data_IF_095682278976
#
_entry.id   IF_095682278976
#
_cell.length_a   1.000
_cell.length_b   1.000
_cell.length_c   1.000
_cell.angle_alpha   90.00
_cell.angle_beta   90.00
_cell.angle_gamma   90.00
#
_symmetry.space_group_name_H-M   'P 1'
#
loop_
_entity.id
_entity.type
_entity.pdbx_description
1 polymer ?
#
# COMPACT_ATOMS: atom_id res chain seq x y z
N UNK A 1 20.01 -7.25 15.05
CA UNK A 1 19.50 -8.54 15.87
C UNK A 1 19.43 -8.96 16.83
N UNK A 2 18.28 -9.38 17.33
CA UNK A 2 18.17 -9.91 19.29
C UNK A 2 19.19 -10.98 19.46
N UNK A 3 19.78 -10.73 20.57
CA UNK A 3 20.81 -11.73 21.45
C UNK A 3 19.83 -12.90 21.75
N UNK A 4 20.44 -14.08 22.33
CA UNK A 4 19.61 -15.19 23.21
C UNK A 4 19.12 -14.77 24.31
N UNK A 5 19.56 -13.05 24.59
CA UNK A 5 18.56 -13.41 26.12
C UNK A 5 17.82 -12.07 25.42
N UNK A 6 17.03 -12.45 24.63
CA UNK A 6 16.25 -11.84 24.24
C UNK A 6 15.02 -12.49 23.11
N UNK A 7 14.72 -14.47 23.99
CA UNK A 7 14.22 -15.19 23.37
C UNK A 7 13.31 -15.18 24.09
N UNK A 8 12.42 -14.51 24.80
CA UNK A 8 11.05 -14.92 25.52
C UNK A 8 10.40 -13.34 24.90
N UNK A 9 9.01 -13.47 24.69
CA UNK A 9 7.74 -13.67 24.19
C UNK A 9 8.17 -11.79 24.73
N UNK A 10 8.25 -11.63 25.97
CA UNK A 10 8.78 -9.92 26.88
C UNK A 10 9.97 -9.23 26.32
N UNK A 11 10.95 -10.29 25.93
CA UNK A 11 12.58 -9.78 25.71
C UNK A 11 12.22 -9.17 24.22
N UNK A 12 11.10 -10.16 22.94
CA UNK A 12 10.98 -9.85 22.16
C UNK A 12 10.35 -8.59 21.83
N UNK A 13 9.08 -8.42 22.34
CA UNK A 13 8.39 -7.00 22.43
C UNK A 13 9.04 -6.20 22.84
N UNK A 14 9.83 -5.88 24.11
CA UNK A 14 10.93 -4.67 24.44
C UNK A 14 12.21 -4.49 23.30
N UNK A 15 12.05 -5.33 22.89
CA UNK A 15 13.23 -5.38 21.77
C UNK A 15 12.75 -4.60 20.21
N UNK A 16 11.35 -4.97 19.88
CA UNK A 16 10.67 -4.64 18.99
C UNK A 16 10.37 -2.77 19.32
N UNK A 17 9.54 -3.21 20.57
CA UNK A 17 9.44 -1.22 20.90
C UNK A 17 10.41 0.00 20.67
N UNK A 18 11.88 -0.95 21.04
CA UNK A 18 13.06 -0.22 20.99
C UNK A 18 13.47 0.55 19.89
N UNK A 19 13.92 -0.89 18.75
CA UNK A 19 14.70 -0.75 17.67
C UNK A 19 13.84 -1.16 16.53
N UNK A 20 12.28 -1.31 16.76
CA UNK A 20 11.60 -1.08 15.15
C UNK A 20 11.35 -0.05 14.58
N UNK A 21 12.08 0.19 12.69
CA UNK A 21 11.46 1.56 12.39
C UNK A 21 10.82 1.43 10.90
N UNK A 22 10.45 1.90 10.37
CA UNK A 22 9.91 1.76 9.05
C UNK A 22 11.46 1.64 8.04
N UNK A 23 11.15 0.96 7.22
CA UNK A 23 11.77 0.54 6.00
C UNK A 23 11.37 1.48 4.81
N UNK A 24 10.89 2.13 5.13
CA UNK A 24 10.18 3.55 4.13
C UNK A 24 9.54 2.53 3.04
N UNK A 25 8.95 1.88 3.19
CA UNK A 25 7.64 1.15 1.97
C UNK A 25 6.47 1.27 2.84
N UNK A 26 5.42 2.85 3.12
CA UNK A 26 4.43 2.83 3.14
C UNK A 26 3.23 2.41 2.25
N UNK A 27 2.34 1.77 2.47
CA UNK A 27 1.15 1.45 1.51
C UNK A 27 -0.14 1.89 1.94
N UNK A 28 -1.28 1.69 1.43
CA UNK A 28 -2.28 1.77 1.81
C UNK A 28 -2.96 3.04 2.30
N UNK A 29 -2.86 3.92 2.71
CA UNK A 29 -3.40 5.51 2.81
C UNK A 29 -4.73 5.66 2.29
N UNK A 30 -4.61 4.83 0.86
CA UNK A 30 -5.88 5.46 -0.54
C UNK A 30 -6.44 3.38 -1.23
N UNK A 31 -6.58 3.05 0.28
CA UNK A 31 -6.84 1.74 -0.31
C UNK A 31 -7.94 1.22 -1.48
N UNK A 32 -7.41 0.67 -2.15
CA UNK A 32 -8.52 0.07 -3.26
C UNK A 32 -9.26 -0.90 -2.89
N UNK A 33 -10.51 -0.79 -3.24
CA UNK A 33 -11.17 -2.03 -2.70
C UNK A 33 -12.86 -1.60 -3.31
N UNK A 34 -13.56 -2.73 -2.87
CA UNK A 34 -15.15 -2.65 -2.91
C UNK A 34 -15.78 -2.14 -1.50
N UNK A 35 -14.94 -2.47 -0.39
CA UNK A 35 -15.12 -2.00 0.41
C UNK A 35 -16.06 -0.61 1.61
N UNK A 36 -16.74 -0.66 2.17
CA UNK A 36 -16.95 0.68 2.71
C UNK A 36 -16.07 1.36 2.97
N UNK A 37 -14.74 1.15 3.42
CA UNK A 37 -13.08 1.88 3.90
C UNK A 37 -11.97 2.03 2.43
N UNK A 38 -12.84 1.80 1.76
CA UNK A 38 -12.00 2.30 0.75
C UNK A 38 -12.02 3.29 -0.28
N UNK A 39 -10.71 3.72 -0.57
CA UNK A 39 -10.56 4.94 -1.21
C UNK A 39 -10.96 5.20 -2.08
N UNK A 40 -10.17 4.44 -3.26
CA UNK A 40 -10.66 4.09 -4.24
C UNK A 40 -11.20 2.46 -4.86
N UNK A 41 -12.02 2.96 -5.90
CA UNK A 41 -12.52 1.51 -6.76
C UNK A 41 -11.61 1.14 -7.25
N UNK A 42 -11.98 -0.46 -7.80
CA UNK A 42 -10.87 -1.19 -8.44
C UNK A 42 -10.50 -0.57 -10.01
N UNK A 43 -11.01 0.73 -10.36
CA UNK A 43 -10.74 1.35 -11.49
C UNK A 43 -9.45 2.56 -11.09
N UNK A 44 -9.17 2.43 -9.65
CA UNK A 44 -8.70 3.46 -9.36
C UNK A 44 -8.90 5.06 -9.36
N UNK A 45 -10.22 4.72 -9.37
CA UNK A 45 -11.30 6.11 -8.94
C UNK A 45 -12.02 6.87 -7.45
N UNK A 46 -11.44 7.78 -7.30
CA UNK A 46 -11.92 7.91 -5.62
C UNK A 46 -13.10 8.14 -5.65
N UNK A 47 -13.74 7.79 -5.03
CA UNK A 47 -15.18 7.49 -4.48
C UNK A 47 -15.69 8.61 -4.03
N UNK A 48 -16.83 8.98 -4.42
CA UNK A 48 -17.50 10.01 -4.40
C UNK A 48 -17.13 11.68 -5.15
N UNK A 49 -16.41 11.27 -6.03
CA UNK A 49 -15.73 12.85 -6.56
C UNK A 49 -15.44 11.88 -7.84
N UNK A 50 -15.93 12.88 -9.59
CA UNK A 50 -15.67 12.77 -10.53
C UNK A 50 -14.39 13.27 -10.93
N UNK A 51 -13.78 12.63 -12.02
CA UNK A 51 -12.68 12.98 -12.58
C UNK A 51 -11.42 12.69 -11.84
N UNK A 52 -11.38 11.77 -10.57
CA UNK A 52 -10.18 11.88 -10.09
C UNK A 52 -9.63 10.75 -9.77
N UNK A 53 -8.85 10.23 -9.69
CA UNK A 53 -7.72 8.92 -9.29
C UNK A 53 -6.62 9.18 -8.71
N UNK A 54 -6.22 8.06 -7.80
CA UNK A 54 -4.64 8.18 -7.28
C UNK A 54 -4.11 6.86 -7.76
N UNK A 55 -3.61 7.20 -8.08
CA UNK A 55 -2.11 5.62 -9.03
C UNK A 55 -0.84 5.50 -7.97
N UNK A 56 -0.73 4.99 -7.50
CA UNK A 56 0.57 5.26 -6.66
C UNK A 56 0.20 3.75 -5.39
N UNK A 57 1.49 3.94 -4.54
CA UNK A 57 1.37 2.93 -3.72
C UNK A 57 0.53 2.96 -2.35
N UNK A 58 -0.04 4.09 -2.71
CA UNK A 58 -1.40 3.85 -1.30
C UNK A 58 -2.30 3.76 -1.87
N UNK A 59 -2.56 2.84 -2.72
CA UNK A 59 -3.77 1.79 -3.19
C UNK A 59 -3.79 0.60 -2.96
N UNK A 60 -2.47 -0.24 -2.50
CA UNK A 60 -2.62 -1.22 -2.58
C UNK A 60 -3.32 -1.70 -0.99
N UNK A 61 -4.17 -2.52 -0.78
CA UNK A 61 -5.08 -2.45 0.35
C UNK A 61 -3.70 -3.50 1.06
N UNK A 62 -3.02 -4.15 0.95
CA UNK A 62 -2.32 -4.70 1.92
C UNK A 62 -0.77 -4.49 1.82
N UNK A 63 0.04 -5.00 2.52
CA UNK A 63 1.68 -4.52 2.52
C UNK A 63 1.88 -6.31 1.80
N UNK A 64 2.70 -5.99 0.25
CA UNK A 64 3.67 -7.10 -0.03
C UNK A 64 4.42 -7.36 0.71
N UNK A 65 5.18 -8.68 0.36
CA UNK A 65 6.50 -9.42 1.36
C UNK A 65 7.37 -8.85 0.67
N UNK A 66 7.80 -8.06 -0.42
CA UNK A 66 8.88 -7.56 -0.73
C UNK A 66 9.04 -5.92 -1.31
N UNK A 67 9.90 -5.79 -1.05
CA UNK A 67 10.33 -3.74 -1.81
C UNK A 67 9.01 -3.12 -2.53
N UNK A 68 8.62 -2.24 -2.67
CA UNK A 68 7.49 -1.52 -3.07
C UNK A 68 7.52 -1.14 -4.51
N UNK A 69 8.96 -1.23 -5.15
CA UNK A 69 9.19 -0.25 -6.02
C UNK A 69 8.32 -0.79 -7.48
N UNK A 70 8.70 -2.08 -7.35
CA UNK A 70 8.70 -3.05 -8.67
C UNK A 70 6.65 -3.28 -8.93
N UNK A 71 5.88 -3.49 -7.60
CA UNK A 71 4.58 -2.88 -7.67
C UNK A 71 4.31 -1.82 -8.09
N UNK A 72 5.25 -0.45 -7.74
CA UNK A 72 4.65 0.39 -7.76
C UNK A 72 4.60 1.25 -9.60
N UNK A 73 5.66 0.73 -10.22
CA UNK A 73 5.67 0.73 -11.51
C UNK A 73 4.74 0.06 -12.16
N UNK A 74 4.38 -1.05 -11.65
CA UNK A 74 2.81 -1.45 -12.05
C UNK A 74 1.84 -1.05 -11.72
N UNK A 75 1.51 -0.38 -10.83
CA UNK A 75 0.32 0.55 -10.65
C UNK A 75 0.36 1.36 -11.65
N UNK A 76 1.77 1.91 -11.63
CA UNK A 76 1.47 3.63 -12.79
C UNK A 76 1.30 2.79 -14.37
N UNK A 77 1.97 1.54 -14.64
CA UNK A 77 1.87 1.55 -16.05
C UNK A 77 0.32 0.88 -16.36
N UNK A 78 -0.34 0.05 -15.41
CA UNK A 78 -1.61 -0.67 -15.06
C UNK A 78 -2.62 0.46 -15.57
N UNK A 79 -2.57 1.88 -14.39
CA UNK A 79 -3.02 3.11 -13.98
C UNK A 79 -3.18 4.18 -15.44
N UNK A 80 -1.86 3.80 -15.72
CA UNK A 80 -2.00 4.74 -17.21
C UNK A 80 -3.10 3.37 -18.55
N UNK A 81 -3.07 2.50 -18.45
CA UNK A 81 -3.89 1.93 -19.67
C UNK A 81 -5.23 1.95 -19.36
N UNK A 82 -5.72 1.85 -18.02
CA UNK A 82 -6.90 2.59 -17.31
C UNK A 82 -7.32 3.52 -17.94
N UNK A 83 -6.56 4.46 -17.77
CA UNK A 83 -6.87 5.94 -18.38
C UNK A 83 -7.14 6.10 -19.81
N UNK A 84 -6.42 5.55 -20.30
CA UNK A 84 -5.98 5.96 -21.94
C UNK A 84 -7.80 5.13 -22.53
N UNK A 85 -7.62 3.76 -21.25
CA UNK A 85 -9.46 2.83 -21.69
C UNK A 85 -10.43 4.02 -21.84
N UNK A 86 -10.43 4.88 -20.52
CA UNK A 86 -11.88 5.36 -20.29
C UNK A 86 -11.95 6.48 -20.92
N UNK A 87 -10.70 7.25 -21.33
CA UNK A 87 -10.41 8.59 -22.18
C UNK A 87 -11.15 8.40 -23.65
N UNK A 88 -11.39 7.74 -24.12
CA UNK A 88 -12.19 7.26 -25.17
C UNK A 88 -13.88 7.86 -25.34
N UNK A 89 -14.17 7.92 -23.80
CA UNK A 89 -15.58 8.75 -23.93
C UNK A 89 -16.04 9.92 -23.89
#
# INVERSE_FOLDING_TARGET
MPGADVSSDTGIREYIKRWAKTDYHPVGSCKMGSDELAVVDTQLRVRGLEGLRVIDASIMPTLISGNTQAPSIMIGEKGAAIMRAGAVV
#
